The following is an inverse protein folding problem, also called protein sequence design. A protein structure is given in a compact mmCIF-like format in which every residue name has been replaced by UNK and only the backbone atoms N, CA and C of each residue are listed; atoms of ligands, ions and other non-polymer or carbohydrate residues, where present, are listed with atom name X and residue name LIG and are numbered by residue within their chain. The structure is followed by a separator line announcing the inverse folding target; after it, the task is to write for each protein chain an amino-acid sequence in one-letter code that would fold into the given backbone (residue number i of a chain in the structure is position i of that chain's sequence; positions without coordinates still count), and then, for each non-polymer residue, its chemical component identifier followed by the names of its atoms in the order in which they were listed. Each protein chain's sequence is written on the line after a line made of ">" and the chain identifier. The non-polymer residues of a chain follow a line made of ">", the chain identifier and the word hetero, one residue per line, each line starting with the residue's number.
data_IF_703761990147
#
_entry.id   IF_703761990147
#
_cell.length_a   1.000
_cell.length_b   1.000
_cell.length_c   1.000
_cell.angle_alpha   90.00
_cell.angle_beta   90.00
_cell.angle_gamma   90.00
#
_symmetry.space_group_name_H-M   'P 1'
#
loop_
_entity.id
_entity.type
_entity.pdbx_description
1 polymer ?
#
# COMPACT_ATOMS: atom_id res chain seq x y z
N UNK A 1 16.09 12.97 -3.94
CA UNK A 1 16.90 13.84 -3.15
C UNK A 1 17.62 14.87 -4.00
N UNK A 2 18.48 14.29 -4.40
CA UNK A 2 19.05 15.28 -5.44
C UNK A 2 18.39 16.90 -6.01
N UNK A 3 16.98 16.83 -6.19
CA UNK A 3 16.45 17.66 -7.41
C UNK A 3 15.45 18.42 -5.72
N UNK A 4 15.40 17.94 -4.53
CA UNK A 4 15.16 18.51 -3.78
C UNK A 4 16.29 19.53 -2.90
N UNK A 5 17.81 18.63 -3.20
CA UNK A 5 18.91 19.41 -2.32
C UNK A 5 19.04 20.67 -3.37
N UNK A 6 18.62 20.63 -4.52
CA UNK A 6 19.21 21.76 -5.35
C UNK A 6 18.07 22.82 -4.79
N UNK A 7 16.76 22.45 -4.65
CA UNK A 7 16.14 23.69 -4.56
C UNK A 7 16.03 24.23 -3.09
N UNK A 8 16.04 23.62 -2.13
CA UNK A 8 15.73 23.64 -0.47
C UNK A 8 17.25 23.60 -0.03
N UNK A 9 18.30 23.03 -0.53
CA UNK A 9 19.68 22.99 0.49
C UNK A 9 19.60 21.45 1.22
N UNK A 10 19.60 21.85 2.69
CA UNK A 10 19.59 20.62 3.35
C UNK A 10 18.29 20.31 4.31
N UNK A 11 17.24 20.94 3.99
CA UNK A 11 15.76 21.24 4.40
C UNK A 11 15.06 19.34 4.49
N UNK A 12 15.05 18.97 3.20
CA UNK A 12 14.95 17.45 2.85
C UNK A 12 16.11 16.66 2.40
N UNK A 13 16.33 15.51 2.91
CA UNK A 13 17.41 14.58 2.91
C UNK A 13 16.95 13.09 3.29
N UNK A 14 17.80 11.82 3.38
CA UNK A 14 17.52 11.19 3.95
C UNK A 14 17.04 10.96 5.01
N UNK A 15 17.65 11.54 5.92
CA UNK A 15 16.92 11.53 7.46
C UNK A 15 15.63 11.75 7.38
N UNK A 16 14.78 12.97 6.81
CA UNK A 16 13.66 12.72 7.08
C UNK A 16 12.08 12.91 6.03
N UNK A 17 12.79 12.73 4.41
CA UNK A 17 12.08 12.24 3.40
C UNK A 17 11.74 10.60 3.64
N UNK A 18 10.45 10.42 3.32
CA UNK A 18 10.38 8.83 3.71
C UNK A 18 9.18 8.77 2.36
N UNK A 19 9.71 7.82 1.02
CA UNK A 19 8.55 7.41 -0.03
C UNK A 19 8.10 6.48 0.12
N UNK A 20 6.76 6.32 0.41
CA UNK A 20 6.16 4.94 -0.10
C UNK A 20 5.30 4.58 -1.08
N UNK A 21 5.31 3.44 -1.82
CA UNK A 21 4.52 2.93 -3.34
C UNK A 21 3.38 2.66 -2.21
N UNK A 22 1.86 2.68 -2.99
CA UNK A 22 0.79 1.85 -2.53
C UNK A 22 0.71 0.53 -3.18
N UNK A 23 2.36 0.06 -3.62
CA UNK A 23 2.01 -0.90 -4.56
C UNK A 23 1.18 -1.53 -5.42
N UNK A 24 0.57 -0.70 -6.39
CA UNK A 24 -0.12 -1.29 -7.83
C UNK A 24 0.21 -1.95 -8.57
N UNK A 25 0.16 -2.87 -9.31
CA UNK A 25 0.72 -3.71 -10.23
C UNK A 25 -0.12 -3.08 -11.61
N UNK A 26 -0.64 -2.09 -11.87
CA UNK A 26 -1.08 -1.25 -12.86
C UNK A 26 -0.31 -0.26 -12.88
N UNK A 27 1.04 -0.09 -13.75
CA UNK A 27 1.82 0.97 -13.92
C UNK A 27 3.04 0.40 -15.01
N UNK A 28 3.14 1.93 -15.73
CA UNK A 28 4.67 1.41 -16.52
C UNK A 28 5.76 0.87 -15.34
N UNK A 29 6.69 -0.19 -15.98
CA UNK A 29 7.84 -0.49 -15.55
C UNK A 29 9.28 0.46 -15.97
N UNK A 30 10.30 0.00 -15.28
CA UNK A 30 11.57 0.25 -16.19
C UNK A 30 12.06 1.60 -15.44
N UNK A 31 11.44 1.75 -14.17
CA UNK A 31 12.45 2.81 -13.42
C UNK A 31 13.40 1.99 -12.36
N UNK A 32 13.46 0.94 -11.69
CA UNK A 32 13.88 0.54 -10.52
C UNK A 32 15.61 0.63 -10.83
N UNK A 33 16.58 0.56 -11.71
CA UNK A 33 18.03 0.25 -12.07
C UNK A 33 18.70 -0.56 -11.72
N UNK A 34 18.25 -1.67 -10.87
CA UNK A 34 18.46 -3.23 -10.89
C UNK A 34 18.01 -3.92 -11.58
N UNK A 35 18.83 -4.83 -12.31
CA UNK A 35 18.82 -5.66 -13.47
C UNK A 35 17.46 -6.75 -13.32
N UNK A 36 17.49 -7.42 -12.55
CA UNK A 36 16.01 -8.49 -11.76
C UNK A 36 15.15 -7.34 -12.02
N UNK A 37 15.01 -6.03 -11.57
CA UNK A 37 13.26 -5.10 -11.70
C UNK A 37 13.51 -4.95 -12.93
N UNK A 38 14.57 -4.55 -13.92
CA UNK A 38 14.13 -4.07 -14.91
C UNK A 38 14.15 -4.75 -16.05
N UNK A 39 14.77 -6.32 -15.88
CA UNK A 39 14.13 -7.84 -17.38
C UNK A 39 12.99 -7.38 -17.15
N UNK A 40 11.78 -7.43 -16.77
CA UNK A 40 10.38 -7.67 -16.86
C UNK A 40 10.01 -6.32 -18.12
N UNK A 41 10.98 -5.30 -17.83
CA UNK A 41 9.74 -4.20 -18.20
C UNK A 41 11.05 -3.48 -19.45
N UNK A 42 11.98 -4.82 -20.05
CA UNK A 42 12.61 -4.93 -21.35
C UNK A 42 13.61 -3.35 -20.89
N UNK A 43 14.49 -3.04 -19.71
CA UNK A 43 15.40 -2.38 -19.38
C UNK A 43 15.09 -0.97 -18.64
N UNK A 44 15.29 -0.04 -18.60
CA UNK A 44 15.46 1.21 -17.84
C UNK A 44 14.69 2.07 -19.01
N UNK A 45 13.68 2.38 -18.77
CA UNK A 45 13.02 3.69 -19.19
C UNK A 45 13.07 4.85 -18.90
N UNK A 46 13.66 5.72 -19.39
CA UNK A 46 13.85 6.84 -18.74
C UNK A 46 12.59 8.06 -18.52
N UNK A 47 11.70 7.81 -19.99
CA UNK A 47 10.45 8.68 -19.41
C UNK A 47 9.66 8.62 -18.47
N UNK A 48 9.84 6.97 -18.13
CA UNK A 48 8.77 6.80 -16.65
C UNK A 48 9.33 7.21 -15.59
N UNK A 49 10.62 7.11 -15.57
CA UNK A 49 11.42 7.61 -14.20
C UNK A 49 11.51 8.84 -14.11
N UNK A 50 11.34 9.74 -15.10
CA UNK A 50 11.87 11.17 -15.37
C UNK A 50 10.30 11.14 -14.46
N UNK A 51 9.25 11.02 -15.19
CA UNK A 51 7.89 11.19 -14.71
C UNK A 51 7.31 11.29 -13.29
N UNK A 52 7.94 9.98 -12.94
CA UNK A 52 7.84 9.54 -11.27
C UNK A 52 8.21 10.58 -10.43
N UNK A 53 9.69 10.60 -10.63
CA UNK A 53 10.66 11.66 -10.11
C UNK A 53 10.24 12.89 -10.37
N UNK A 54 9.62 13.73 -11.41
CA UNK A 54 8.90 15.12 -11.39
C UNK A 54 7.87 14.96 -10.46
N UNK A 55 7.15 14.05 -10.25
CA UNK A 55 5.82 13.91 -10.08
C UNK A 55 6.09 14.16 -8.19
N UNK A 56 6.81 13.39 -8.04
CA UNK A 56 7.34 13.48 -6.65
C UNK A 56 7.79 14.71 -6.34
N UNK A 57 8.78 15.22 -6.73
CA UNK A 57 9.21 16.25 -6.67
C UNK A 57 8.39 17.62 -6.53
N UNK A 58 7.31 17.71 -7.55
CA UNK A 58 6.17 19.05 -7.74
C UNK A 58 5.05 18.67 -6.25
N UNK A 59 4.98 17.26 -6.06
CA UNK A 59 4.22 17.15 -4.77
C UNK A 59 4.07 17.74 -3.45
N UNK A 60 5.97 17.38 -3.23
CA UNK A 60 6.74 17.70 -2.27
C UNK A 60 6.78 19.40 -2.23
N UNK A 61 7.04 19.93 -3.55
CA UNK A 61 7.12 21.30 -3.73
C UNK A 61 5.59 22.33 -3.37
N UNK A 62 4.99 21.59 -3.77
CA UNK A 62 3.07 21.95 -3.51
C UNK A 62 2.53 22.14 -2.01
N UNK A 63 3.33 20.90 -1.37
CA UNK A 63 3.12 21.08 0.08
C UNK A 63 3.48 21.85 0.83
N UNK A 64 4.91 21.87 0.45
CA UNK A 64 5.88 22.59 1.19
C UNK A 64 5.51 24.40 1.11
N UNK A 65 4.92 25.06 -0.19
CA UNK A 65 4.52 26.12 -0.40
C UNK A 65 3.14 26.34 0.04
N UNK A 66 2.29 25.41 0.71
CA UNK A 66 1.06 25.32 0.96
C UNK A 66 1.03 25.02 3.03
N UNK A 67 2.58 25.20 3.41
CA UNK A 67 2.43 25.01 5.27
C UNK A 67 1.08 26.18 5.67
N UNK A 68 0.88 25.31 6.81
CA UNK A 68 -0.34 26.28 7.47
C UNK A 68 -0.06 25.70 8.73
N UNK A 69 -0.60 26.39 9.65
CA UNK A 69 -0.62 25.70 11.50
C UNK A 69 -1.63 25.11 11.18
N UNK A 70 -2.06 23.46 12.04
CA UNK A 70 -3.48 22.60 11.87
C UNK A 70 -2.98 21.39 12.35
N UNK A 71 -3.65 20.54 13.15
CA UNK A 71 -3.88 19.17 14.10
C UNK A 71 -3.68 18.00 13.18
N UNK A 72 -3.24 17.20 13.79
CA UNK A 72 -3.17 15.65 13.33
C UNK A 72 -3.90 14.94 14.43
N UNK A 73 -5.30 14.25 14.26
CA UNK A 73 -5.97 13.05 14.70
C UNK A 73 -5.66 11.94 14.45
N UNK A 74 -5.58 10.90 15.30
CA UNK A 74 -4.87 9.59 15.08
C UNK A 74 -6.72 8.47 15.57
N UNK A 75 -6.98 7.51 14.37
CA UNK A 75 -7.99 6.33 14.96
C UNK A 75 -7.29 5.40 14.71
N UNK A 76 -7.81 4.15 14.85
CA UNK A 76 -7.75 2.88 14.55
C UNK A 76 -8.52 1.82 14.64
N UNK A 77 -9.06 1.09 13.87
CA UNK A 77 -10.08 0.71 13.66
C UNK A 77 -9.83 -0.66 12.99
N UNK A 78 -10.68 -2.12 12.73
CA UNK A 78 -10.86 -3.18 12.30
C UNK A 78 -11.49 -3.27 10.68
N UNK A 79 -11.17 -3.76 9.72
CA UNK A 79 -11.44 -3.84 8.62
C UNK A 79 -11.38 -5.23 7.92
N UNK A 80 -12.67 -5.67 8.15
CA UNK A 80 -12.68 -6.86 7.50
C UNK A 80 -13.05 -6.79 5.90
N UNK A 81 -13.42 -7.85 4.89
CA UNK A 81 -13.84 -8.76 3.96
C UNK A 81 -13.32 -7.72 2.91
N UNK A 82 -11.78 -7.19 3.03
CA UNK A 82 -11.14 -6.84 2.17
C UNK A 82 -9.89 -7.00 1.76
N UNK A 83 -9.20 -8.27 2.53
CA UNK A 83 -8.22 -8.90 2.38
C UNK A 83 -8.09 -10.69 3.42
N UNK A 84 -7.62 -11.51 2.44
CA UNK A 84 -6.98 -12.62 2.78
C UNK A 84 -5.37 -13.21 2.67
N UNK A 85 -5.27 -14.31 3.19
CA UNK A 85 -3.84 -14.33 3.51
C UNK A 85 -3.52 -15.23 2.23
N UNK A 86 -3.04 -15.01 1.24
CA UNK A 86 -2.51 -15.95 0.61
C UNK A 86 -1.40 -17.04 0.42
N UNK A 87 -0.77 -17.09 1.47
CA UNK A 87 0.15 -18.25 1.96
C UNK A 87 -0.07 -18.81 3.36
N UNK A 88 -1.59 -19.45 3.52
CA UNK A 88 -1.78 -19.92 4.87
C UNK A 88 -1.02 -20.86 5.35
N UNK A 89 -1.00 -22.04 4.81
CA UNK A 89 -0.30 -22.80 4.78
C UNK A 89 1.94 -22.33 5.93
N UNK A 90 1.99 -21.50 5.14
CA UNK A 90 3.58 -20.31 5.62
C UNK A 90 2.62 -20.02 6.61
N UNK A 91 2.26 -19.24 7.22
CA UNK A 91 1.74 -18.37 8.60
C UNK A 91 1.31 -19.75 9.65
N UNK A 92 0.69 -20.82 9.00
CA UNK A 92 0.91 -21.92 10.06
C UNK A 92 2.01 -22.23 10.78
N UNK A 93 3.09 -22.27 9.87
CA UNK A 93 4.36 -22.49 10.58
C UNK A 93 4.76 -21.63 11.77
N UNK A 94 4.15 -20.87 11.80
CA UNK A 94 4.55 -19.85 12.70
C UNK A 94 4.00 -20.62 14.39
N UNK A 95 4.64 -20.02 15.45
CA UNK A 95 4.93 -21.11 16.99
C UNK A 95 3.27 -20.64 17.29
N UNK A 96 2.55 -21.73 17.68
CA UNK A 96 1.13 -21.88 18.24
C UNK A 96 1.03 -20.90 19.13
N UNK A 97 1.74 -21.20 20.42
CA UNK A 97 1.47 -19.62 21.60
C UNK A 97 1.35 -18.20 20.75
N UNK A 98 2.33 -17.49 19.54
CA UNK A 98 2.42 -16.48 18.90
C UNK A 98 1.20 -16.51 18.30
N UNK A 99 0.50 -17.63 17.52
CA UNK A 99 -0.71 -17.57 16.41
C UNK A 99 -1.66 -16.98 17.49
N UNK A 100 -1.91 -17.98 18.24
CA UNK A 100 -3.09 -17.71 19.43
C UNK A 100 -3.32 -16.27 19.98
N UNK A 101 -2.48 -15.40 19.67
CA UNK A 101 -2.04 -13.60 19.93
C UNK A 101 -2.99 -13.22 19.02
N UNK A 102 -3.30 -13.68 18.08
CA UNK A 102 -4.53 -13.18 16.39
C UNK A 102 -5.21 -13.24 16.51
N UNK A 103 -6.37 -12.61 16.21
CA UNK A 103 -7.65 -13.42 15.87
C UNK A 103 -7.61 -13.97 14.19
N UNK A 104 -6.74 -13.16 13.44
CA UNK A 104 -6.50 -13.29 12.16
C UNK A 104 -5.23 -13.68 11.64
N UNK A 105 -5.05 -14.11 10.26
CA UNK A 105 -3.98 -14.72 9.54
C UNK A 105 -3.47 -13.66 8.91
N UNK A 106 -4.00 -12.49 8.98
CA UNK A 106 -3.69 -11.16 8.17
C UNK A 106 -3.98 -9.80 9.04
N UNK A 107 -3.26 -8.64 9.02
CA UNK A 107 -3.53 -7.42 9.87
C UNK A 107 -4.98 -7.01 9.10
N UNK A 108 -5.59 -6.85 9.78
CA UNK A 108 -6.94 -6.46 9.85
C UNK A 108 -6.95 -4.56 10.23
N UNK A 109 -6.07 -4.13 11.09
CA UNK A 109 -6.45 -2.97 11.43
C UNK A 109 -5.87 -1.93 10.32
N UNK A 110 -6.86 -1.00 10.40
CA UNK A 110 -6.51 0.29 9.33
C UNK A 110 -6.13 1.58 10.50
N UNK A 111 -4.82 1.83 10.11
CA UNK A 111 -4.56 3.19 10.62
C UNK A 111 -4.84 4.72 10.58
N UNK A 112 -5.48 5.32 10.75
CA UNK A 112 -5.77 6.46 10.01
C UNK A 112 -5.90 8.14 10.62
N UNK A 113 -4.63 8.38 9.86
CA UNK A 113 -4.78 10.02 10.29
C UNK A 113 -5.81 11.09 10.03
N UNK A 114 -6.46 12.27 10.26
CA UNK A 114 -6.72 13.20 9.65
C UNK A 114 -6.33 14.25 10.21
N UNK A 115 -5.84 15.40 9.25
CA UNK A 115 -5.29 16.45 9.13
C UNK A 115 -6.06 17.36 8.73
N UNK A 116 -5.98 18.63 9.79
CA UNK A 116 -7.11 19.79 9.79
C UNK A 116 -6.50 20.71 9.85
N UNK A 117 -6.53 22.49 9.16
CA UNK A 117 -6.27 23.71 9.83
C UNK A 117 -6.62 24.16 10.87
N UNK A 118 -6.13 24.83 11.36
CA UNK A 118 -6.20 25.75 13.13
C UNK A 118 -7.72 25.88 13.02
N UNK A 119 -8.59 26.11 12.04
CA UNK A 119 -9.72 26.41 11.77
C UNK A 119 -10.38 25.09 11.56
N UNK A 120 -10.73 23.96 11.65
CA UNK A 120 -10.98 22.92 11.93
C UNK A 120 -11.08 22.55 10.16
N UNK A 121 -10.62 22.86 9.13
CA UNK A 121 -10.86 22.71 7.81
C UNK A 121 -10.29 21.47 7.41
N UNK A 122 -10.39 20.73 6.43
CA UNK A 122 -9.90 19.81 6.13
C UNK A 122 -8.39 19.99 5.25
N UNK A 123 -7.78 19.10 5.55
CA UNK A 123 -6.43 18.98 4.80
C UNK A 123 -6.48 18.09 4.05
N UNK A 124 -6.55 17.13 4.45
CA UNK A 124 -6.38 15.81 4.01
C UNK A 124 -6.35 14.43 4.92
N UNK A 125 -6.17 13.32 4.60
CA UNK A 125 -6.33 12.09 5.44
C UNK A 125 -4.89 11.19 4.87
N UNK A 126 -4.39 10.34 5.80
CA UNK A 126 -3.23 9.30 5.42
C UNK A 126 -3.76 8.14 6.50
N UNK A 127 -4.00 7.09 5.71
CA UNK A 127 -4.37 5.74 6.42
C UNK A 127 -3.10 4.39 6.09
N UNK A 128 -2.63 3.87 6.84
CA UNK A 128 -2.13 2.59 6.59
C UNK A 128 -3.19 1.57 6.32
N UNK A 129 -3.05 0.51 6.20
CA UNK A 129 -4.29 -0.94 6.00
C UNK A 129 -3.19 -1.83 4.74
N UNK A 130 -2.85 -3.28 5.89
CA UNK A 130 -2.35 -3.86 4.41
C UNK A 130 -3.32 -4.73 3.45
N UNK A 131 -2.81 -4.59 2.37
CA UNK A 131 -3.69 -5.17 1.17
C UNK A 131 -2.89 -4.74 0.27
N UNK A 132 -2.58 -6.12 -0.96
CA UNK A 132 -1.94 -5.74 -2.17
C UNK A 132 -2.43 -5.07 -3.51
N UNK A 133 -1.67 -4.32 -3.71
CA UNK A 133 -2.57 -3.04 -4.68
C UNK A 133 -2.75 -3.98 -6.04
N UNK A 134 -3.35 -5.08 -6.23
CA UNK A 134 -3.68 -6.14 -6.95
C UNK A 134 -4.86 -7.10 -7.36
N UNK A 135 -5.99 -5.63 -6.92
CA UNK A 135 -7.66 -6.37 -7.64
C UNK A 135 -7.60 -6.40 -9.31
N UNK A 136 -6.48 -5.43 -10.29
CA UNK A 136 -6.41 -5.41 -11.02
C UNK A 136 -5.61 -6.51 -11.20
N UNK A 137 -6.01 -7.61 -12.30
CA UNK A 137 -5.20 -8.63 -12.61
C UNK A 137 -4.56 -8.36 -13.62
N UNK A 138 -3.20 -9.10 -13.99
CA UNK A 138 -2.57 -9.33 -14.98
C UNK A 138 -2.99 -9.00 -16.24
N UNK A 139 -4.44 -9.39 -16.73
CA UNK A 139 -4.99 -8.90 -18.22
C UNK A 139 -5.29 -7.57 -18.62
N UNK A 140 -5.11 -6.71 -17.60
CA UNK A 140 -5.50 -5.04 -17.27
C UNK A 140 -4.07 -4.51 -18.62
N UNK A 141 -4.52 -3.84 -18.97
CA UNK A 141 -3.48 -2.95 -19.71
C UNK A 141 -3.27 -1.32 -19.50
N UNK A 142 -4.53 -1.01 -18.56
CA UNK A 142 -4.45 0.34 -18.13
C UNK A 142 -3.74 0.86 -17.21
N UNK A 143 -3.16 2.01 -16.71
CA UNK A 143 -2.93 2.34 -16.43
C UNK A 143 -3.92 2.95 -15.11
N UNK A 144 -3.30 2.53 -13.64
CA UNK A 144 -4.25 2.35 -12.59
C UNK A 144 -3.85 2.21 -10.92
N UNK A 145 -4.21 3.28 -10.22
CA UNK A 145 -3.61 3.38 -8.79
C UNK A 145 -4.12 1.97 -7.96
N UNK A 146 -5.15 0.91 -9.13
CA UNK A 146 -5.85 -0.14 -8.16
C UNK A 146 -6.50 -0.17 -7.31
N UNK A 147 -6.98 -0.45 -6.09
CA UNK A 147 -8.10 -0.30 -5.20
C UNK A 147 -7.17 0.51 -4.07
N UNK A 148 -6.15 1.33 -3.80
CA UNK A 148 -5.63 2.24 -2.94
C UNK A 148 -5.74 3.23 -3.67
N UNK A 149 -5.61 3.34 -4.75
CA UNK A 149 -5.44 4.45 -5.85
C UNK A 149 -6.86 4.88 -5.94
N UNK A 150 -7.76 4.00 -6.06
CA UNK A 150 -9.19 3.93 -6.24
C UNK A 150 -9.87 4.64 -4.84
N UNK A 151 -9.17 4.30 -3.82
CA UNK A 151 -9.94 4.44 -2.58
C UNK A 151 -9.44 5.90 -1.95
N UNK A 152 -8.07 6.75 -2.28
CA UNK A 152 -7.41 7.62 -2.11
C UNK A 152 -9.10 9.00 -3.07
N UNK A 153 -9.22 8.27 -4.04
CA UNK A 153 -9.84 9.17 -5.16
C UNK A 153 -11.10 9.53 -4.57
N UNK A 154 -11.45 8.36 -4.06
CA UNK A 154 -12.84 8.37 -3.75
C UNK A 154 -13.41 9.02 -1.83
N UNK A 155 -12.06 8.90 -1.28
CA UNK A 155 -12.10 9.43 -0.58
C UNK A 155 -11.96 10.99 -0.51
N UNK A 156 -10.98 11.59 -1.62
CA UNK A 156 -11.00 12.98 -1.68
C UNK A 156 -12.29 13.31 -1.70
N UNK A 157 -12.84 12.95 -2.62
CA UNK A 157 -14.00 13.19 -3.36
C UNK A 157 -15.35 13.58 -1.98
N UNK A 158 -15.04 12.45 -1.23
CA UNK A 158 -15.72 12.39 -0.02
C UNK A 158 -15.67 13.75 0.83
N UNK A 159 -14.56 13.93 0.96
CA UNK A 159 -14.24 15.29 1.66
C UNK A 159 -14.34 16.80 1.42
N UNK A 160 -14.26 16.30 -0.24
CA UNK A 160 -15.12 17.94 -1.03
C UNK A 160 -16.35 17.86 -0.39
N UNK A 161 -17.17 16.65 -0.66
CA UNK A 161 -18.45 16.45 -0.77
C UNK A 161 -19.04 15.70 0.02
N UNK A 162 -18.99 15.44 1.62
CA UNK A 162 -19.63 14.70 2.53
C UNK A 162 -21.25 14.49 2.37
N UNK A 163 -21.77 15.39 1.59
CA UNK A 163 -23.30 15.40 1.53
C UNK A 163 -23.82 14.77 0.66
N UNK A 164 -22.50 14.34 -0.37
CA UNK A 164 -22.99 13.81 -2.03
C UNK A 164 -23.67 14.08 -2.83
N UNK A 165 -24.25 15.92 -2.57
CA UNK A 165 -25.07 16.62 -3.46
C UNK A 165 -24.00 17.08 -4.77
N UNK A 166 -23.83 16.23 -5.28
CA UNK A 166 -23.11 16.07 -6.58
C UNK A 166 -21.85 17.38 -7.09
N UNK A 167 -20.55 17.35 -7.55
CA UNK A 167 -19.49 17.55 -7.05
C UNK A 167 -19.68 19.31 -7.78
N UNK A 168 -19.85 20.33 -7.18
CA UNK A 168 -19.73 21.57 -7.06
C UNK A 168 -18.57 21.98 -8.03
N UNK A 169 -18.25 21.90 -9.38
CA UNK A 169 -16.97 22.40 -10.29
C UNK A 169 -16.98 24.34 -9.41
N UNK A 170 -17.08 24.31 -8.00
CA UNK A 170 -16.51 25.61 -7.49
C UNK A 170 -14.74 25.60 -7.70
N UNK A 171 -14.47 26.70 -8.69
CA UNK A 171 -12.88 26.57 -8.85
C UNK A 171 -11.86 27.04 -7.39
N UNK A 172 -12.68 27.23 -6.73
CA UNK A 172 -12.21 28.01 -5.34
C UNK A 172 -12.02 27.24 -4.27
N UNK A 173 -12.31 26.30 -4.06
CA UNK A 173 -11.70 24.81 -3.15
C UNK A 173 -10.50 24.31 -2.97
N UNK A 174 -9.65 24.84 -2.22
CA UNK A 174 -8.43 24.26 -2.05
C UNK A 174 -8.21 22.61 -1.90
N UNK A 175 -7.77 22.45 -2.62
CA UNK A 175 -7.30 20.31 -2.95
C UNK A 175 -7.47 19.55 -1.55
N UNK A 176 -7.99 18.85 -0.91
CA UNK A 176 -8.00 18.00 0.02
C UNK A 176 -7.21 16.76 -0.21
N UNK A 177 -6.30 15.86 0.21
CA UNK A 177 -5.31 15.04 -0.41
C UNK A 177 -5.51 13.90 0.56
N UNK A 178 -5.54 12.72 0.01
CA UNK A 178 -5.59 11.66 0.82
C UNK A 178 -4.62 10.16 0.01
N UNK A 179 -4.40 10.11 1.15
CA UNK A 179 -3.40 8.76 0.58
C UNK A 179 -3.70 7.78 1.53
N UNK A 180 -3.48 6.25 0.69
CA UNK A 180 -3.68 5.11 1.30
C UNK A 180 -2.59 4.50 1.47
N UNK A 181 -1.64 4.10 2.27
CA UNK A 181 -0.39 3.68 2.36
C UNK A 181 -0.93 1.88 2.25
N UNK A 182 0.07 1.59 2.00
CA UNK A 182 0.94 0.23 2.64
C UNK A 182 0.79 -0.23 3.82
N UNK A 183 0.44 -1.06 4.24
CA UNK A 183 1.47 -1.68 5.46
C UNK A 183 1.97 -3.02 5.76
N UNK A 184 1.96 -4.45 6.11
CA UNK A 184 2.62 -5.48 6.22
C UNK A 184 1.51 -6.13 4.89
N UNK A 185 1.85 -5.90 3.84
CA UNK A 185 1.22 -6.90 2.96
C UNK A 185 1.48 -8.25 1.93
N UNK A 186 2.56 -8.46 2.50
CA UNK A 186 3.10 -9.31 1.81
C UNK A 186 2.77 -10.60 1.56
N UNK A 187 2.04 -11.11 2.54
CA UNK A 187 0.79 -12.32 1.93
C UNK A 187 -0.39 -12.03 1.96
N UNK A 188 -0.74 -10.55 1.78
CA UNK A 188 -1.93 -10.38 1.78
C UNK A 188 -2.82 -9.74 0.40
N UNK A 189 -3.98 -10.32 -0.18
CA UNK A 189 -4.72 -10.72 -1.39
C UNK A 189 -5.97 -9.93 -1.10
N UNK A 190 -6.16 -9.13 -2.04
CA UNK A 190 -7.86 -8.14 -1.87
C UNK A 190 -8.18 -9.27 -2.50
N UNK A 191 -8.09 -10.57 -3.29
CA UNK A 191 -9.03 -11.09 -3.75
C UNK A 191 -9.69 -12.41 -2.74
N UNK A 192 -11.02 -11.83 -2.31
CA UNK A 192 -11.60 -12.46 -0.95
C UNK A 192 -11.90 -13.30 -1.40
N UNK A 193 -12.65 -13.55 -2.43
CA UNK A 193 -13.28 -15.53 -2.52
C UNK A 193 -12.12 -16.02 -2.42
N UNK A 194 -11.03 -16.18 -2.84
CA UNK A 194 -9.89 -17.44 -2.71
C UNK A 194 -9.74 -17.61 -3.82
N UNK A 195 -8.54 -18.43 -4.02
CA UNK A 195 -7.92 -19.25 -5.09
C UNK A 195 -8.65 -20.34 -5.78
N UNK A 196 -9.11 -20.10 -7.03
CA UNK A 196 -9.64 -21.44 -7.75
C UNK A 196 -8.74 -21.88 -9.68
N UNK A 197 -8.82 -22.78 -9.53
CA UNK A 197 -8.73 -23.71 -10.94
C UNK A 197 -9.41 -22.95 -12.09
N UNK A 198 -8.69 -22.49 -12.67
CA UNK A 198 -9.45 -21.65 -14.08
C UNK A 198 -9.92 -22.33 -15.25
N UNK A 199 -9.64 -24.07 -15.52
CA UNK A 199 -10.51 -24.89 -16.02
C UNK A 199 -11.12 -25.54 -15.07
N UNK A 200 -11.27 -26.05 -13.90
CA UNK A 200 -12.14 -26.63 -13.70
C UNK A 200 -13.40 -25.88 -13.00
N UNK A 201 -12.97 -24.91 -12.15
CA UNK A 201 -13.83 -23.84 -11.02
C UNK A 201 -13.19 -24.21 -9.90
N UNK A 202 -12.94 -25.34 -9.77
CA UNK A 202 -12.53 -25.73 -8.21
C UNK A 202 -11.46 -25.19 -7.50
N UNK A 203 -11.51 -25.01 -6.10
CA UNK A 203 -10.30 -24.45 -4.95
C UNK A 203 -9.33 -25.11 -5.63
N UNK A 204 -8.36 -24.21 -5.65
CA UNK A 204 -6.43 -25.02 -5.37
C UNK A 204 -6.09 -25.57 -4.65
N UNK A 205 -5.14 -26.48 -4.80
CA UNK A 205 -4.06 -27.06 -3.71
C UNK A 205 -3.58 -25.96 -2.69
N UNK A 206 -4.09 -26.04 -1.65
CA UNK A 206 -3.92 -25.28 -0.15
C UNK A 206 -1.76 -24.89 -0.65
N UNK A 207 -1.42 -26.06 -0.43
CA UNK A 207 0.39 -25.69 -0.22
C UNK A 207 1.06 -25.54 -1.29
N UNK A 208 0.73 -25.75 -2.58
CA UNK A 208 1.42 -25.59 -3.83
C UNK A 208 1.03 -24.48 -4.32
N UNK A 209 -0.50 -24.04 -4.19
CA UNK A 209 -1.19 -22.92 -4.96
C UNK A 209 -1.18 -23.78 -6.73
N UNK A 210 -1.70 -24.73 -6.67
CA UNK A 210 -1.45 -25.77 -8.29
C UNK A 210 -3.02 -26.14 -8.54
N UNK A 211 -2.95 -26.70 -10.11
CA UNK A 211 -4.15 -27.17 -10.49
C UNK A 211 -3.40 -28.30 -11.12
N UNK A 212 -4.01 -29.43 -10.98
CA UNK A 212 -3.58 -30.74 -11.84
C UNK A 212 -1.51 -30.50 -11.71
N UNK A 213 -0.83 -29.79 -10.17
CA UNK A 213 0.61 -29.84 -10.78
C UNK A 213 0.84 -28.10 -11.24
N UNK A 214 -0.33 -27.30 -11.92
CA UNK A 214 0.09 -26.06 -12.78
C UNK A 214 -0.73 -24.84 -12.06
N UNK A 215 0.75 -24.08 -11.24
CA UNK A 215 0.49 -22.95 -10.54
C UNK A 215 -0.41 -21.74 -11.58
N UNK A 216 -0.14 -22.06 -13.14
CA UNK A 216 -0.47 -20.73 -14.00
C UNK A 216 -2.28 -20.57 -14.08
N UNK A 217 -2.44 -21.82 -13.51
CA UNK A 217 -3.93 -22.06 -13.47
C UNK A 217 -4.91 -21.73 -12.11
N UNK A 218 -4.36 -21.64 -11.72
CA UNK A 218 -4.20 -21.15 -9.93
C UNK A 218 -4.85 -19.62 -9.98
N UNK A 219 -5.89 -19.03 -9.65
CA UNK A 219 -5.92 -17.73 -9.78
C UNK A 219 -6.83 -17.28 -9.06
N UNK A 220 -6.57 -15.83 -7.77
CA UNK A 220 -7.35 -15.45 -6.90
C UNK A 220 -8.52 -14.75 -7.30
N UNK A 221 -9.84 -14.66 -7.07
CA UNK A 221 -10.69 -14.10 -7.23
C UNK A 221 -11.32 -12.82 -6.49
N UNK A 222 -11.21 -11.80 -7.16
CA UNK A 222 -12.22 -10.22 -6.41
C UNK A 222 -13.44 -10.87 -5.79
N UNK A 223 -13.99 -9.81 -4.88
CA UNK A 223 -15.68 -9.76 -4.76
C UNK A 223 -16.82 -10.31 -5.76
N UNK A 224 -16.46 -9.37 -7.14
CA UNK A 224 -17.04 -8.98 -8.41
C UNK A 224 -16.60 -10.29 -9.26
N UNK A 225 -15.69 -11.16 -9.08
CA UNK A 225 -15.01 -12.04 -10.34
C UNK A 225 -16.45 -12.14 -11.34
N UNK A 226 -15.84 -12.18 -12.58
CA UNK A 226 -14.66 -12.22 -13.18
C UNK A 226 -14.31 -10.82 -13.20
N UNK A 227 -15.07 -9.52 -12.97
CA UNK A 227 -14.98 -8.16 -13.63
C UNK A 227 -14.14 -7.99 -12.36
N UNK A 228 -12.67 -7.31 -12.19
CA UNK A 228 -11.59 -7.26 -11.79
C UNK A 228 -11.82 -5.25 -11.82
N UNK A 229 -12.27 -4.77 -12.39
CA UNK A 229 -12.62 -3.04 -12.40
C UNK A 229 -14.00 -2.65 -11.24
N UNK A 230 -15.03 -3.70 -11.22
CA UNK A 230 -15.84 -3.91 -9.95
C UNK A 230 -15.21 -4.10 -9.06
N UNK A 231 -14.69 -5.29 -8.89
CA UNK A 231 -13.60 -6.29 -8.02
C UNK A 231 -12.80 -4.91 -6.88
N UNK A 232 -11.91 -3.93 -7.93
CA UNK A 232 -11.36 -2.81 -7.47
C UNK A 232 -12.02 -1.96 -6.88
N UNK A 233 -13.24 -1.66 -7.35
CA UNK A 233 -14.17 -0.52 -6.72
C UNK A 233 -14.28 -0.77 -5.60
N UNK A 234 -15.01 -2.20 -5.14
CA UNK A 234 -15.44 -2.75 -4.50
C UNK A 234 -14.56 -2.83 -2.73
N UNK A 235 -13.30 -3.13 -3.76
CA UNK A 235 -12.03 -3.60 -2.53
C UNK A 235 -12.00 -1.57 -1.93
N UNK A 236 -11.65 -1.23 -3.22
CA UNK A 236 -11.61 0.46 -2.55
C UNK A 236 -12.52 1.10 -1.90
N UNK A 237 -13.72 0.67 -2.24
CA UNK A 237 -15.30 1.37 -1.16
C UNK A 237 -15.34 0.80 0.43
N UNK A 238 -14.70 -0.75 0.41
CA UNK A 238 -14.54 -1.49 1.73
C UNK A 238 -13.50 -0.08 2.89
N UNK A 239 -12.13 -0.16 2.57
CA UNK A 239 -11.21 0.80 2.57
C UNK A 239 -12.24 2.07 3.06
N UNK A 240 -12.38 2.90 2.12
CA UNK A 240 -12.77 4.32 2.23
C UNK A 240 -14.24 4.01 3.37
N UNK A 241 -15.09 3.13 3.42
CA UNK A 241 -15.63 3.36 4.59
C UNK A 241 -15.68 3.51 5.64
N UNK A 242 -14.24 2.23 5.86
CA UNK A 242 -13.71 2.22 7.21
C UNK A 242 -13.07 3.59 7.83
N UNK A 243 -12.14 4.37 6.84
CA UNK A 243 -11.72 5.60 6.54
C UNK A 243 -12.76 6.60 6.77
N UNK A 244 -14.05 6.57 6.64
CA UNK A 244 -14.64 7.88 6.99
C UNK A 244 -15.38 7.44 8.28
N UNK A 245 -15.41 6.26 8.48
CA UNK A 245 -15.92 5.97 10.09
C UNK A 245 -14.60 6.40 11.15
N UNK A 246 -13.24 5.66 10.66
CA UNK A 246 -12.48 6.17 11.58
C UNK A 246 -12.08 7.95 11.60
N UNK A 247 -12.60 8.53 10.65
CA UNK A 247 -12.21 10.09 10.30
C UNK A 247 -13.40 10.94 11.23
N UNK A 248 -14.23 10.51 11.03
CA UNK A 248 -15.65 10.90 12.12
C UNK A 248 -15.46 10.97 13.45
N UNK A 249 -14.46 9.56 13.86
CA UNK A 249 -14.63 9.57 15.40
C UNK A 249 -13.36 9.23 16.28
N UNK A 250 -12.53 10.16 14.98
CA UNK A 250 -10.90 10.47 14.96
C UNK A 250 -11.03 11.61 16.48
N UNK A 251 -10.33 11.21 17.47
CA UNK A 251 -10.58 11.70 18.82
C UNK A 251 -9.28 12.08 19.61
N UNK A 252 -8.52 11.14 19.22
CA UNK A 252 -6.80 11.22 19.73
C UNK A 252 -5.69 12.60 19.37
N UNK A 253 -6.17 13.49 19.64
CA UNK A 253 -4.62 14.54 19.04
C UNK A 253 -3.20 14.29 19.35
N UNK A 254 -2.61 13.88 18.00
CA UNK A 254 -1.29 13.79 18.38
C UNK A 254 -0.50 15.05 18.83
N UNK A 255 0.30 15.18 19.76
CA UNK A 255 1.50 16.30 20.11
C UNK A 255 2.71 15.71 20.54
N UNK A 256 3.52 16.25 20.69
CA UNK A 256 4.89 16.18 21.00
C UNK A 256 6.13 16.51 20.21
N UNK A 257 7.39 16.51 19.99
CA UNK A 257 8.39 16.38 18.74
C UNK A 257 8.21 15.37 17.43
N UNK A 258 8.54 16.44 16.08
CA UNK A 258 8.43 15.35 15.37
C UNK A 258 10.00 15.20 15.63
N UNK A 259 10.54 13.53 15.09
CA UNK A 259 12.08 13.47 14.62
C UNK A 259 11.90 12.34 13.94
N UNK A 260 13.68 11.98 13.56
CA UNK A 260 13.44 11.06 12.20
C UNK A 260 14.76 9.95 12.84
N UNK A 261 15.09 8.83 12.24
CA UNK A 261 15.90 7.79 11.73
C UNK A 261 16.43 7.62 10.47
N UNK A 262 17.86 7.39 10.37
CA UNK A 262 17.74 6.46 9.45
C UNK A 262 19.33 5.74 9.39
N UNK A 263 19.21 4.98 8.41
CA UNK A 263 20.51 3.85 8.31
C UNK A 263 20.57 3.60 7.08
N UNK A 264 22.10 3.44 6.27
CA UNK A 264 22.14 2.42 5.22
C UNK A 264 22.74 1.24 5.26
N UNK A 265 22.39 0.32 5.44
CA UNK A 265 22.72 -1.23 6.67
C UNK A 265 22.92 -1.85 4.81
N UNK A 266 23.59 -2.58 4.80
CA UNK A 266 24.46 -3.52 4.36
C UNK A 266 23.49 -4.97 4.78
N UNK A 267 22.53 -5.19 3.75
CA UNK A 267 21.82 -6.77 4.33
C UNK A 267 22.26 -8.35 4.07
N UNK A 268 23.70 -7.89 3.11
CA UNK A 268 24.09 -9.00 2.56
C UNK A 268 25.38 -9.74 3.95
N UNK A 269 25.76 -9.15 4.82
CA UNK A 269 26.56 -10.18 5.74
C UNK A 269 26.33 -9.61 7.43
N UNK A 270 25.05 -9.07 7.53
CA UNK A 270 24.34 -8.80 8.82
C UNK A 270 24.42 -9.69 10.03
N UNK A 271 25.34 -9.99 10.89
CA UNK A 271 25.34 -10.64 12.11
C UNK A 271 24.27 -10.67 13.10
N UNK A 272 23.03 -10.99 13.31
CA UNK A 272 21.64 -11.26 13.91
C UNK A 272 21.77 -12.55 15.33
N UNK A 273 20.84 -11.74 16.40
CA UNK A 273 21.14 -12.57 17.56
C UNK A 273 19.13 -13.12 17.63
N UNK A 274 19.47 -14.83 17.17
CA UNK A 274 18.15 -15.40 17.29
C UNK A 274 17.56 -15.69 18.66
N UNK A 275 18.00 -15.45 19.75
CA UNK A 275 18.17 -15.45 21.35
C UNK A 275 18.65 -16.49 21.49
N UNK A 276 18.77 -17.10 23.28
CA UNK A 276 19.33 -18.37 23.58
C UNK A 276 20.86 -18.37 23.22
N UNK A 277 21.49 -17.67 22.92
CA UNK A 277 22.64 -17.66 22.84
C UNK A 277 23.06 -17.92 21.47
N UNK A 278 22.45 -18.24 20.82
CA UNK A 278 22.35 -18.64 19.19
C UNK A 278 22.37 -17.14 18.41
N UNK A 279 23.18 -17.16 16.98
CA UNK A 279 23.35 -15.89 16.29
C UNK A 279 23.65 -16.83 14.82
N UNK A 280 22.93 -15.68 13.71
CA UNK A 280 22.70 -16.59 12.48
C UNK A 280 23.69 -15.21 11.78
N UNK A 281 23.58 -15.23 10.30
CA UNK A 281 23.96 -13.88 9.48
C UNK A 281 23.22 -13.70 8.53
N UNK A 282 22.62 -12.80 8.09
CA UNK A 282 22.14 -12.49 6.53
C UNK A 282 22.87 -13.13 5.53
N UNK A 283 22.42 -13.20 3.90
CA UNK A 283 22.73 -13.73 2.77
C UNK A 283 23.10 -12.82 1.69
N UNK A 284 23.65 -13.07 0.93
CA UNK A 284 23.93 -12.45 -0.42
C UNK A 284 22.31 -12.58 -0.75
N UNK A 285 21.64 -11.78 -1.68
CA UNK A 285 20.75 -11.47 -2.27
C UNK A 285 20.16 -12.83 -3.63
N UNK A 286 19.52 -13.70 -3.22
CA UNK A 286 18.96 -14.84 -4.25
C UNK A 286 17.96 -15.35 -4.11
N UNK A 287 17.23 -15.79 -5.40
CA UNK A 287 15.12 -16.25 -5.19
C UNK A 287 15.56 -17.53 -5.50
N UNK A 288 14.68 -18.63 -4.69
CA UNK A 288 14.08 -19.59 -4.55
C UNK A 288 13.62 -20.29 -5.90
N UNK A 289 12.71 -21.40 -6.14
CA UNK A 289 12.50 -21.85 -7.19
C UNK A 289 10.87 -21.06 -7.30
N UNK A 290 10.53 -21.01 -6.22
CA UNK A 290 9.29 -20.51 -6.20
C UNK A 290 8.81 -19.16 -6.65
N UNK A 291 9.73 -18.26 -6.81
CA UNK A 291 10.10 -17.00 -6.71
C UNK A 291 9.49 -17.22 -8.82
N UNK A 292 9.91 -17.99 -9.67
CA UNK A 292 9.45 -18.19 -11.15
C UNK A 292 8.55 -19.07 -11.14
N UNK A 293 7.39 -19.68 -9.92
CA UNK A 293 6.03 -20.09 -9.95
C UNK A 293 5.11 -19.33 -10.60
#
# INVERSE_FOLDING_TARGET
>A
LTRLSKKYGSLYTEHNLAISGIHTHSTPGGYLGYVLYDIPALGFVKESYEALVEGIVRSIDRAHNNLQPGSVMINRGELLDTSINRSPSAYANNPEEERARYNHTVDKTMVHLRITTKSGKELGALNWFAVHGTSMNNTNQLISGDNKGAASRLMEEWLQDPSGSAPSKTPDREPVVTAFAQANCGDVSPNVQGAFCSDTGLPCEMDTSTCNGKTQLCNGRGPNWPDHFASTRTIASRQVAAAQRLHRDAATLLTGPVDSRHMYVDMTNRKVDLGDGKTGKTCKPAMGYSFGA
#
